data_IF_380590339767
#
_entry.id   IF_380590339767
#
_cell.length_a   1.000
_cell.length_b   1.000
_cell.length_c   1.000
_cell.angle_alpha   90.00
_cell.angle_beta   90.00
_cell.angle_gamma   90.00
#
_symmetry.space_group_name_H-M   'P 1'
#
loop_
_entity.id
_entity.type
_entity.pdbx_description
1 polymer ?
#
# COMPACT_ATOMS: atom_id res chain seq x y z
N UNK A 1 3.30 10.36 5.86
CA UNK A 1 4.84 11.12 5.85
C UNK A 1 4.22 12.63 5.31
N UNK A 2 4.36 13.82 5.99
CA UNK A 2 4.08 15.06 5.24
C UNK A 2 4.52 15.13 4.07
N UNK A 3 3.77 15.19 2.79
CA UNK A 3 4.23 15.73 1.62
C UNK A 3 4.58 14.58 0.40
N UNK A 4 4.08 13.19 0.93
CA UNK A 4 4.48 12.18 -0.28
C UNK A 4 3.16 12.05 -1.16
N UNK A 5 2.80 11.77 -1.94
CA UNK A 5 2.10 11.71 -2.86
C UNK A 5 1.21 10.63 -2.47
N UNK A 6 0.03 10.81 -2.45
CA UNK A 6 -1.24 9.61 -2.48
C UNK A 6 -1.29 8.09 -3.55
N UNK A 7 -0.84 7.07 -3.43
CA UNK A 7 -0.81 5.75 -3.99
C UNK A 7 -2.32 6.28 -5.09
N UNK A 8 -3.37 6.70 -4.55
CA UNK A 8 -4.58 6.45 -5.28
C UNK A 8 -4.32 7.75 -6.67
N UNK A 9 -3.19 8.41 -6.20
CA UNK A 9 -2.53 9.80 -7.22
C UNK A 9 -1.56 9.18 -8.19
N UNK A 10 -1.16 8.16 -8.34
CA UNK A 10 -0.08 7.29 -9.33
C UNK A 10 -0.80 6.99 -10.57
N UNK A 11 -0.30 7.65 -11.42
CA UNK A 11 -0.87 7.44 -12.67
C UNK A 11 -1.16 6.43 -13.68
N UNK A 12 -0.43 5.30 -13.25
CA UNK A 12 -0.23 3.89 -13.56
C UNK A 12 -1.52 3.34 -13.30
N UNK A 13 -1.84 3.80 -11.65
CA UNK A 13 -3.32 3.31 -10.91
C UNK A 13 -4.35 3.99 -11.55
N UNK A 14 -4.47 5.71 -11.73
CA UNK A 14 -5.31 6.60 -12.76
C UNK A 14 -5.73 5.54 -14.44
N UNK A 15 -4.58 4.99 -14.87
CA UNK A 15 -4.65 4.81 -16.02
C UNK A 15 -5.76 3.61 -16.26
N UNK A 16 -5.29 2.58 -15.50
CA UNK A 16 -6.06 1.28 -15.14
C UNK A 16 -7.35 1.61 -14.71
N UNK A 17 -7.55 2.35 -13.28
CA UNK A 17 -8.94 2.96 -13.09
C UNK A 17 -9.63 3.38 -13.96
N UNK A 18 -9.42 4.30 -15.03
CA UNK A 18 -10.16 4.60 -15.88
C UNK A 18 -10.63 3.66 -17.36
N UNK A 19 -9.37 2.82 -17.61
CA UNK A 19 -9.65 1.83 -18.62
C UNK A 19 -10.81 0.66 -18.26
N UNK A 20 -10.77 0.26 -17.03
CA UNK A 20 -11.52 -0.66 -16.61
C UNK A 20 -13.17 0.17 -16.18
N UNK A 21 -13.53 0.96 -15.79
CA UNK A 21 -14.27 1.46 -15.05
C UNK A 21 -14.54 2.20 -13.97
N UNK A 22 -13.61 1.56 -13.34
CA UNK A 22 -13.17 1.76 -11.96
C UNK A 22 -12.80 3.09 -11.21
N UNK A 23 -12.66 3.25 -10.12
CA UNK A 23 -11.94 4.07 -9.09
C UNK A 23 -10.99 3.65 -8.63
N UNK A 24 -9.28 4.53 -8.85
CA UNK A 24 -8.38 4.19 -8.46
C UNK A 24 -8.37 3.06 -7.00
N UNK A 25 -8.78 3.69 -5.84
CA UNK A 25 -8.96 2.71 -4.60
C UNK A 25 -9.48 1.39 -5.23
N UNK A 26 -10.33 1.14 -5.79
CA UNK A 26 -10.63 0.34 -5.77
C UNK A 26 -9.85 -1.09 -7.32
N UNK A 27 -9.12 -0.33 -7.70
CA UNK A 27 -7.65 -0.91 -8.25
C UNK A 27 -6.74 -1.49 -7.40
N UNK A 28 -6.38 -0.69 -6.59
CA UNK A 28 -5.40 -0.78 -5.24
C UNK A 28 -5.89 -1.83 -4.46
N UNK A 29 -7.45 -1.73 -3.99
CA UNK A 29 -7.99 -3.13 -3.20
C UNK A 29 -8.24 -4.45 -4.32
N UNK A 30 -8.31 -4.45 -5.09
CA UNK A 30 -7.99 -5.94 -6.00
C UNK A 30 -6.94 -6.38 -6.50
N UNK A 31 -5.80 -5.47 -6.01
CA UNK A 31 -4.41 -5.92 -6.35
C UNK A 31 -4.36 -6.48 -5.00
N UNK A 32 -4.85 -5.98 -4.11
CA UNK A 32 -4.54 -6.17 -2.19
C UNK A 32 -4.52 -7.34 -1.87
N UNK A 33 -5.91 -7.75 -2.11
CA UNK A 33 -6.85 -9.08 -2.55
C UNK A 33 -6.09 -9.85 -3.08
N UNK A 34 -5.22 -10.18 -3.56
CA UNK A 34 -4.61 -11.62 -4.63
C UNK A 34 -3.92 -11.69 -3.38
N UNK A 35 -2.93 -13.29 -3.51
CA UNK A 35 -2.62 -14.02 -2.79
C UNK A 35 -3.23 -14.68 -0.65
N UNK A 36 -4.64 -14.34 -1.06
CA UNK A 36 -5.21 -14.58 0.02
C UNK A 36 -5.21 -13.94 1.68
N UNK A 37 -4.98 -12.43 0.88
CA UNK A 37 -5.04 -11.78 2.01
C UNK A 37 -6.23 -10.42 2.35
N UNK A 38 -6.58 -10.40 3.51
CA UNK A 38 -7.56 -9.27 4.33
C UNK A 38 -6.97 -7.88 4.14
N UNK A 39 -8.20 -7.05 3.42
CA UNK A 39 -7.96 -5.91 3.04
C UNK A 39 -8.53 -4.89 4.05
N UNK A 40 -8.69 -4.17 4.50
CA UNK A 40 -8.94 -3.27 5.70
C UNK A 40 -9.27 -1.59 5.31
N UNK A 41 -10.02 -1.57 4.29
CA UNK A 41 -9.89 0.04 3.71
C UNK A 41 -10.74 0.77 4.90
N UNK A 42 -9.99 1.94 5.07
CA UNK A 42 -11.20 2.66 6.18
C UNK A 42 -11.79 4.44 5.58
N UNK A 43 -12.65 4.13 5.58
CA UNK A 43 -13.39 5.49 5.22
C UNK A 43 -14.53 6.12 6.19
N UNK A 44 -14.67 7.50 6.23
CA UNK A 44 -15.74 8.10 6.98
C UNK A 44 -16.90 8.95 5.90
N UNK A 45 -16.27 8.72 4.36
CA UNK A 45 -17.33 8.94 3.55
C UNK A 45 -18.12 7.66 3.09
N UNK A 46 -20.07 7.94 2.85
CA UNK A 46 -20.36 7.13 2.81
C UNK A 46 -20.08 6.57 1.08
N UNK A 47 -20.18 7.25 0.01
CA UNK A 47 -19.99 6.74 -1.21
C UNK A 47 -18.34 6.22 -1.47
N UNK A 48 -17.55 6.97 -0.67
CA UNK A 48 -16.34 5.77 -0.74
C UNK A 48 -16.38 4.16 -0.03
N UNK A 49 -17.35 4.17 1.15
CA UNK A 49 -17.46 2.61 1.88
C UNK A 49 -18.19 2.02 0.72
N UNK A 50 -19.06 2.30 0.01
CA UNK A 50 -19.78 1.91 -1.24
C UNK A 50 -19.09 1.29 -2.43
N UNK A 51 -18.16 2.12 -2.61
CA UNK A 51 -17.49 1.95 -3.84
C UNK A 51 -16.42 0.83 -3.48
N UNK A 52 -15.88 0.52 -2.25
CA UNK A 52 -14.81 -0.26 -1.44
C UNK A 52 -15.34 -1.35 -1.65
N UNK A 53 -16.67 -1.77 -1.35
CA UNK A 53 -17.44 -3.11 -1.31
C UNK A 53 -17.56 -3.37 -2.73
N UNK A 54 -17.51 -2.61 -4.03
CA UNK A 54 -17.75 -3.57 -5.73
C UNK A 54 -16.42 -4.47 -5.50
N UNK A 55 -16.48 -5.13 -6.26
CA UNK A 55 -15.22 -5.61 -6.40
C UNK A 55 -14.98 -5.65 -8.05
N UNK A 56 -13.63 -5.58 -8.54
CA UNK A 56 -13.06 -5.13 -9.65
C UNK A 56 -12.17 -6.42 -10.07
N UNK A 57 -11.98 -6.97 -11.44
CA UNK A 57 -11.00 -7.89 -11.56
C UNK A 57 -9.67 -7.00 -12.30
N UNK A 58 -8.44 -7.32 -11.81
CA UNK A 58 -7.36 -6.85 -12.83
C UNK A 58 -6.99 -8.36 -14.01
N UNK A 59 -6.74 -7.73 -14.78
CA UNK A 59 -6.10 -8.47 -15.89
C UNK A 59 -4.85 -8.48 -15.45
N UNK A 60 -4.28 -10.05 -15.78
CA UNK A 60 -2.44 -10.30 -15.12
C UNK A 60 -1.70 -9.54 -15.48
N UNK A 61 -2.11 -8.51 -16.78
CA UNK A 61 -1.37 -7.53 -17.19
C UNK A 61 -1.02 -6.23 -15.83
N UNK A 62 -2.17 -5.34 -15.66
CA UNK A 62 -2.24 -5.04 -14.87
C UNK A 62 -2.20 -5.20 -13.79
N UNK A 63 -2.36 -6.24 -12.97
CA UNK A 63 -1.79 -6.89 -11.62
C UNK A 63 -0.58 -6.65 -11.93
N UNK A 64 0.56 -6.92 -12.37
CA UNK A 64 1.85 -6.93 -12.75
C UNK A 64 2.39 -5.64 -12.97
N UNK A 65 1.45 -5.02 -13.69
CA UNK A 65 1.93 -3.07 -13.61
C UNK A 65 1.60 -2.45 -12.12
N UNK A 66 0.57 -3.23 -11.97
CA UNK A 66 0.90 -2.46 -9.92
C UNK A 66 1.58 -2.58 -9.21
N UNK A 67 2.09 -3.99 -9.07
CA UNK A 67 3.04 -5.16 -8.56
C UNK A 67 3.97 -4.37 -8.58
N UNK A 68 4.86 -3.75 -9.66
CA UNK A 68 6.03 -3.50 -9.97
C UNK A 68 6.02 -2.25 -9.32
N UNK A 69 5.31 -0.73 -9.40
CA UNK A 69 5.56 0.29 -8.74
C UNK A 69 5.75 -0.40 -6.60
N UNK A 70 5.36 -1.36 -6.53
CA UNK A 70 5.81 -1.41 -5.08
C UNK A 70 7.63 -1.90 -5.11
N UNK A 71 7.76 -2.53 -6.53
CA UNK A 71 9.20 -3.65 -6.48
C UNK A 71 10.01 -1.98 -6.93
N UNK A 72 9.81 -1.39 -7.45
CA UNK A 72 10.41 -0.06 -7.92
C UNK A 72 10.38 1.17 -7.24
N UNK A 73 9.34 1.40 -5.78
CA UNK A 73 9.12 2.55 -5.11
C UNK A 73 8.67 1.78 -3.93
N UNK A 74 9.56 0.48 -3.49
CA UNK A 74 9.16 0.24 -1.91
C UNK A 74 9.01 1.48 -1.05
N UNK A 75 7.94 1.27 -0.30
CA UNK A 75 7.57 2.04 0.88
C UNK A 75 7.27 1.49 2.09
N UNK A 76 7.80 1.90 3.30
CA UNK A 76 7.12 1.11 5.02
C UNK A 76 6.95 2.72 5.41
N UNK A 77 5.43 2.80 5.67
CA UNK A 77 4.96 4.05 6.45
C UNK A 77 4.86 3.82 7.76
N UNK A 78 5.23 2.53 8.07
CA UNK A 78 5.12 2.49 9.58
C UNK A 78 6.26 1.77 9.74
N UNK A 79 7.55 2.38 10.53
CA UNK A 79 8.59 1.93 10.89
C UNK A 79 8.91 2.01 12.71
N UNK A 80 8.52 1.19 13.27
CA UNK A 80 8.52 1.30 14.82
C UNK A 80 9.50 1.88 15.17
N UNK A 81 10.83 1.77 14.97
CA UNK A 81 12.33 2.81 15.42
C UNK A 81 11.98 4.12 15.40
N UNK A 82 11.53 4.57 13.96
CA UNK A 82 11.07 6.39 13.71
C UNK A 82 9.97 6.60 14.25
N UNK A 83 8.82 5.80 13.98
CA UNK A 83 7.52 6.01 14.13
C UNK A 83 6.57 6.40 15.93
N UNK A 84 7.82 5.64 16.73
CA UNK A 84 7.08 5.18 18.22
C UNK A 84 7.85 6.35 18.85
N UNK A 85 7.01 6.65 20.00
CA UNK A 85 7.70 7.26 21.39
C UNK A 85 7.02 6.70 22.40
N UNK A 86 7.80 6.19 23.33
CA UNK A 86 9.47 5.60 23.18
C UNK A 86 9.61 4.86 21.84
N UNK A 87 10.83 4.95 21.61
CA UNK A 87 11.15 4.32 20.23
C UNK A 87 11.48 2.68 20.37
N UNK A 88 11.06 1.66 19.49
CA UNK A 88 11.23 0.40 19.45
C UNK A 88 12.65 -0.11 19.32
N UNK A 89 14.03 -0.19 19.90
CA UNK A 89 14.78 -0.68 19.56
C UNK A 89 15.77 -1.84 19.00
N UNK A 90 14.25 -1.83 18.24
CA UNK A 90 14.64 -3.44 16.67
C UNK A 90 14.76 -2.67 15.72
N UNK A 91 15.63 -3.72 14.90
CA UNK A 91 15.82 -3.15 13.14
C UNK A 91 14.76 -4.62 13.26
N UNK A 92 13.59 -4.39 12.33
CA UNK A 92 12.30 -5.18 12.13
C UNK A 92 12.60 -5.45 10.81
N UNK A 93 12.24 -4.39 9.76
CA UNK A 93 12.55 -4.36 8.73
C UNK A 93 13.95 -5.05 7.59
N UNK A 94 14.63 -4.34 8.09
CA UNK A 94 16.42 -3.65 7.17
C UNK A 94 16.22 -2.80 6.64
N UNK A 95 15.31 -1.84 7.04
CA UNK A 95 15.00 -0.49 6.27
C UNK A 95 16.60 0.19 6.52
N UNK A 96 16.93 2.00 6.00
CA UNK A 96 17.65 2.47 6.03
C UNK A 96 17.64 3.35 7.71
N UNK A 97 16.29 3.65 7.75
CA UNK A 97 16.13 4.00 9.03
C UNK A 97 16.25 3.59 10.35
N UNK A 98 16.38 2.13 10.17
CA UNK A 98 16.39 1.25 10.93
C UNK A 98 18.02 1.10 11.77
N UNK A 99 18.69 1.10 11.18
CA UNK A 99 20.33 1.09 10.98
C UNK A 99 21.08 1.15 12.42
N UNK A 100 20.59 1.77 13.08
CA UNK A 100 21.00 2.23 14.24
C UNK A 100 20.49 2.39 15.09
N UNK A 101 19.63 0.92 14.80
CA UNK A 101 19.08 -0.16 16.14
C UNK A 101 19.83 -0.78 16.50
N UNK A 102 19.98 -1.19 17.82
CA UNK A 102 20.56 -2.15 18.60
C UNK A 102 20.59 -3.47 18.39
N UNK A 103 19.35 -4.14 18.36
CA UNK A 103 18.85 -5.05 18.26
C UNK A 103 18.28 -5.84 16.69
N UNK A 104 18.40 -6.72 16.25
CA UNK A 104 17.56 -7.62 15.01
C UNK A 104 17.46 -8.52 15.25
N UNK A 105 15.49 -8.53 14.88
CA UNK A 105 15.14 -9.92 14.57
C UNK A 105 15.87 -11.29 14.01
N UNK A 106 15.79 -12.22 14.85
CA UNK A 106 16.40 -13.58 14.70
C UNK A 106 15.16 -14.44 13.74
N UNK A 107 15.30 -14.75 12.91
CA UNK A 107 14.02 -15.52 11.78
C UNK A 107 15.10 -16.74 11.74
#
# INVERSE_FOLDING_TARGET
MVGEPLLVQHDTIKEIASRIGATPAQVILAWAQVGGHSVIPKSVTASRIQENFKEVELSKEDFEKVEEIGKKEPRRFNIPYVANKPRWPVNIFNEPEEKDAPHKVIV
#
